data_IF_751483014908
#
_entry.id   IF_751483014908
#
_cell.length_a   1.000
_cell.length_b   1.000
_cell.length_c   1.000
_cell.angle_alpha   90.00
_cell.angle_beta   90.00
_cell.angle_gamma   90.00
#
_symmetry.space_group_name_H-M   'P 1'
#
loop_
_entity.id
_entity.type
_entity.pdbx_description
1 polymer ?
#
# COMPACT_ATOMS: atom_id res chain seq x y z
N UNK A 1 -7.36 -12.03 -7.80
CA UNK A 1 -6.27 -11.09 -8.83
C UNK A 1 -6.46 -10.04 -8.36
N UNK A 2 -7.77 -9.17 -7.52
CA UNK A 2 -7.53 -7.84 -7.59
C UNK A 2 -6.60 -7.54 -6.29
N UNK A 3 -6.82 -8.39 -5.31
CA UNK A 3 -5.63 -8.10 -4.21
C UNK A 3 -4.42 -7.89 -4.78
N UNK A 4 -3.67 -8.73 -5.55
CA UNK A 4 -2.53 -8.45 -6.09
C UNK A 4 -2.27 -7.23 -6.97
N UNK A 5 -3.11 -7.01 -8.10
CA UNK A 5 -2.75 -5.72 -8.80
C UNK A 5 -3.08 -4.60 -7.87
N UNK A 6 -3.98 -3.91 -6.90
CA UNK A 6 -4.39 -2.81 -5.82
C UNK A 6 -3.30 -2.74 -5.42
N UNK A 7 -2.35 -4.56 -5.01
CA UNK A 7 -1.20 -4.19 -3.94
C UNK A 7 0.05 -3.69 -4.67
N UNK A 8 0.20 -4.25 -5.75
CA UNK A 8 1.02 -3.69 -6.61
C UNK A 8 1.11 -2.36 -7.01
N UNK A 9 0.31 -2.09 -7.39
CA UNK A 9 0.08 -0.89 -7.29
C UNK A 9 0.32 0.57 -6.30
N UNK A 10 -0.44 0.34 -5.44
CA UNK A 10 -0.10 0.65 -3.91
C UNK A 10 1.42 0.90 -3.50
N UNK A 11 1.85 -0.34 -3.74
CA UNK A 11 3.69 -0.66 -3.41
C UNK A 11 4.33 0.20 -4.57
N UNK A 12 4.18 0.57 -5.65
CA UNK A 12 4.72 1.10 -6.42
C UNK A 12 4.66 2.93 -6.86
N UNK A 13 3.47 3.09 -6.48
CA UNK A 13 3.34 4.35 -6.02
C UNK A 13 3.53 4.87 -4.90
N UNK A 14 3.49 3.75 -3.95
CA UNK A 14 4.51 4.23 -2.50
C UNK A 14 5.88 4.50 -2.55
N UNK A 15 6.14 3.76 -3.43
CA UNK A 15 8.15 3.82 -3.85
C UNK A 15 8.53 5.22 -4.62
N UNK A 16 7.41 5.46 -5.72
CA UNK A 16 7.70 6.58 -6.23
C UNK A 16 7.18 7.96 -5.83
N UNK A 17 6.53 7.96 -4.56
CA UNK A 17 6.36 9.11 -3.57
C UNK A 17 7.66 9.58 -3.36
N UNK A 18 8.56 8.29 -2.77
CA UNK A 18 9.64 8.72 -1.80
C UNK A 18 10.45 9.69 -3.47
N UNK A 19 10.30 8.56 -4.49
CA UNK A 19 11.05 9.31 -5.52
C UNK A 19 11.11 10.54 -5.55
N UNK A 20 9.68 10.88 -5.55
CA UNK A 20 9.43 12.42 -5.89
C UNK A 20 10.13 13.33 -4.58
N UNK A 21 9.58 12.77 -3.72
CA UNK A 21 10.10 13.63 -2.09
C UNK A 21 11.85 13.79 -2.21
N UNK A 22 12.02 12.98 -2.70
CA UNK A 22 13.95 13.25 -2.69
C UNK A 22 14.26 14.44 -3.65
N UNK A 23 13.62 14.49 -4.58
CA UNK A 23 13.47 16.10 -5.70
C UNK A 23 12.82 17.24 -5.57
N UNK A 24 12.42 17.16 -4.31
CA UNK A 24 11.52 18.30 -3.46
C UNK A 24 10.57 18.37 -4.05
N UNK A 25 9.68 17.41 -4.58
CA UNK A 25 8.72 17.28 -5.37
C UNK A 25 7.23 17.26 -4.73
N UNK A 26 7.16 17.75 -3.92
CA UNK A 26 6.22 17.10 -2.58
C UNK A 26 4.81 17.24 -2.54
N UNK A 27 4.24 17.90 -3.76
CA UNK A 27 2.75 17.75 -4.30
C UNK A 27 2.76 16.73 -4.70
N UNK A 28 3.59 16.39 -5.99
CA UNK A 28 3.70 14.78 -6.68
C UNK A 28 4.03 13.48 -5.83
N UNK A 29 4.53 13.74 -4.53
CA UNK A 29 4.92 12.82 -3.85
C UNK A 29 3.66 12.65 -2.93
N UNK A 30 2.43 13.50 -2.49
CA UNK A 30 1.20 13.66 -1.86
C UNK A 30 -0.02 13.13 -2.59
N UNK A 31 0.55 13.44 -4.12
CA UNK A 31 -0.40 12.65 -4.84
C UNK A 31 -0.70 11.50 -5.32
N UNK A 32 0.55 10.92 -5.21
CA UNK A 32 0.88 9.41 -5.63
C UNK A 32 0.73 8.45 -3.97
N UNK A 33 0.76 8.95 -2.83
CA UNK A 33 0.81 8.78 -1.69
C UNK A 33 -0.83 8.98 -1.85
N UNK A 34 -1.79 9.60 -2.28
CA UNK A 34 -3.27 9.24 -2.19
C UNK A 34 -3.50 8.57 -3.05
N UNK A 35 -3.34 8.24 -4.34
CA UNK A 35 -3.20 7.00 -5.05
C UNK A 35 -2.65 5.34 -4.76
N UNK A 36 -1.68 5.69 -4.03
CA UNK A 36 -1.14 4.28 -3.07
C UNK A 36 -2.26 3.96 -2.00
N UNK A 37 -3.13 4.98 -1.02
CA UNK A 37 -4.15 4.47 -0.86
C UNK A 37 -5.61 3.95 -0.94
N UNK A 38 -5.74 4.39 -1.96
CA UNK A 38 -7.10 4.17 -3.03
C UNK A 38 -6.84 3.03 -2.95
N UNK A 39 -5.75 2.57 -3.72
CA UNK A 39 -5.53 1.15 -3.97
C UNK A 39 -5.65 0.37 -3.05
N UNK A 40 -4.57 0.28 -1.90
CA UNK A 40 -4.82 -0.09 -0.67
C UNK A 40 -6.05 -0.37 -0.20
N UNK A 41 -7.23 0.72 -0.45
CA UNK A 41 -7.99 0.32 0.18
C UNK A 41 -9.16 -1.06 -0.32
N UNK A 42 -9.40 -0.40 -1.61
CA UNK A 42 -9.70 -1.28 -2.31
C UNK A 42 -9.16 -3.07 -2.24
N UNK A 43 -7.77 -3.11 -2.12
CA UNK A 43 -7.63 -4.84 -2.06
C UNK A 43 -7.38 -5.06 -0.44
N UNK A 44 -7.58 -4.18 0.64
CA UNK A 44 -7.80 -4.02 2.08
C UNK A 44 -9.80 -4.76 2.22
N UNK A 45 -10.52 -3.88 1.54
CA UNK A 45 -12.19 -4.12 1.32
C UNK A 45 -11.84 -6.04 1.13
N UNK A 46 -11.55 -6.54 0.28
CA UNK A 46 -11.67 -7.75 -0.45
C UNK A 46 -10.69 -8.51 0.52
N UNK A 47 -10.20 -8.14 1.52
CA UNK A 47 -9.17 -8.96 2.69
C UNK A 47 -10.51 -9.01 3.52
N UNK A 48 -10.99 -7.86 4.11
CA UNK A 48 -11.68 -7.86 4.92
C UNK A 48 -12.76 -8.67 4.65
N UNK A 49 -13.43 -8.72 3.97
CA UNK A 49 -14.66 -9.60 3.29
C UNK A 49 -14.00 -11.17 3.35
N UNK A 50 -13.35 -11.64 2.99
CA UNK A 50 -12.67 -13.08 2.66
C UNK A 50 -12.37 -13.17 4.25
N UNK A 51 -12.23 -12.12 5.23
CA UNK A 51 -11.80 -12.30 6.55
C UNK A 51 -13.19 -12.92 7.21
N UNK A 52 -14.19 -11.84 6.82
CA UNK A 52 -16.14 -12.36 7.14
C UNK A 52 -16.62 -13.22 6.48
N UNK A 53 -16.25 -13.65 6.03
CA UNK A 53 -17.09 -14.55 5.28
C UNK A 53 -16.53 -16.27 6.32
N UNK A 54 -15.24 -16.50 6.13
CA UNK A 54 -14.31 -17.24 7.39
C UNK A 54 -14.97 -17.30 8.38
N UNK A 55 -15.23 -16.43 9.01
CA UNK A 55 -15.95 -16.02 10.98
C UNK A 55 -17.46 -17.00 10.59
N UNK A 56 -18.07 -16.26 9.45
CA UNK A 56 -19.30 -16.61 9.08
C UNK A 56 -19.81 -17.79 9.10
N UNK A 57 -18.16 -19.17 8.66
CA UNK A 57 -17.65 -20.44 9.01
C UNK A 57 -18.16 -20.80 7.32
N UNK A 58 -18.10 -19.98 6.52
CA UNK A 58 -17.93 -19.97 4.83
C UNK A 58 -16.29 -20.51 4.62
N UNK A 59 -16.15 -21.67 4.88
CA UNK A 59 -13.90 -21.64 4.78
C UNK A 59 -13.81 -21.60 3.81
N UNK A 60 -12.71 -20.77 3.36
CA UNK A 60 -12.34 -20.57 1.98
C UNK A 60 -11.18 -21.55 1.71
N UNK A 61 -11.14 -21.97 0.83
CA UNK A 61 -9.67 -23.20 0.25
C UNK A 61 -8.32 -22.03 0.28
N UNK A 62 -7.51 -22.19 1.13
CA UNK A 62 -6.30 -21.51 1.36
C UNK A 62 -5.41 -22.50 -0.38
N UNK A 63 -4.65 -21.40 -0.67
CA UNK A 63 -4.22 -22.00 -2.18
C UNK A 63 -2.59 -21.25 -2.25
N UNK A 64 -2.20 -21.41 -2.59
CA UNK A 64 -0.96 -20.78 -2.67
C UNK A 64 -1.16 -19.55 -3.47
N UNK A 65 -1.53 -19.19 -4.30
CA UNK A 65 -2.38 -17.90 -4.68
C UNK A 65 -3.01 -17.15 -3.93
N UNK A 66 -4.05 -17.19 -2.92
CA UNK A 66 -4.54 -16.88 -2.12
C UNK A 66 -3.58 -16.10 -0.94
N UNK A 67 -2.42 -17.12 -0.14
CA UNK A 67 -1.48 -16.59 0.35
C UNK A 67 -0.50 -15.76 -0.67
N UNK A 68 -0.15 -15.49 -1.59
CA UNK A 68 0.69 -14.68 -2.10
C UNK A 68 -0.49 -13.44 -2.75
N UNK A 69 -1.57 -13.47 -2.63
CA UNK A 69 -1.99 -12.06 -2.55
C UNK A 69 -2.10 -11.74 -1.29
N UNK A 70 -2.55 -12.31 -0.17
CA UNK A 70 -2.11 -12.16 1.20
C UNK A 70 -0.62 -11.01 1.47
N UNK A 71 0.63 -11.79 0.73
CA UNK A 71 1.69 -11.46 1.38
C UNK A 71 2.02 -10.30 0.52
N UNK A 72 1.38 -9.93 -0.72
CA UNK A 72 1.50 -8.68 -1.47
C UNK A 72 0.75 -7.57 -0.86
N UNK A 73 -0.38 -7.80 -0.29
CA UNK A 73 -1.22 -7.17 0.32
C UNK A 73 -0.72 -6.39 2.05
N UNK A 74 0.25 -7.50 2.45
CA UNK A 74 0.80 -7.08 3.37
C UNK A 74 2.01 -6.01 3.50
N UNK A 75 2.96 -6.46 2.59
CA UNK A 75 4.21 -6.09 1.94
C UNK A 75 3.74 -4.49 1.80
N UNK A 76 2.64 -4.19 0.45
CA UNK A 76 2.31 -2.93 0.08
C UNK A 76 1.87 -2.18 1.45
N UNK A 77 1.15 -2.62 2.19
CA UNK A 77 0.78 -1.76 3.53
C UNK A 77 1.80 -1.18 4.49
N UNK A 78 2.62 -2.00 4.44
CA UNK A 78 3.80 -1.54 5.11
C UNK A 78 5.05 -1.04 4.46
N UNK A 79 4.96 -0.99 3.20
CA UNK A 79 5.67 0.23 2.31
C UNK A 79 5.43 1.32 2.26
N UNK A 80 3.80 1.12 1.92
CA UNK A 80 2.87 2.85 2.33
C UNK A 80 3.17 3.60 4.09
N UNK A 81 3.51 2.62 4.62
CA UNK A 81 3.33 3.26 6.55
C UNK A 81 4.91 3.60 6.09
N UNK A 82 5.99 2.91 5.86
CA UNK A 82 7.01 3.61 5.92
C UNK A 82 7.11 4.38 4.52
N UNK A 83 6.67 4.41 3.59
CA UNK A 83 6.83 5.36 2.41
C UNK A 83 6.72 6.97 3.57
N UNK A 84 5.32 7.19 3.85
CA UNK A 84 4.98 8.53 4.81
C UNK A 84 6.23 8.37 5.58
N UNK A 85 6.72 8.19 6.38
CA UNK A 85 7.80 8.16 7.44
C UNK A 85 9.19 8.63 6.60
N UNK A 86 9.52 8.12 5.56
CA UNK A 86 10.39 8.32 4.42
C UNK A 86 10.34 9.95 4.49
N UNK A 87 8.94 10.27 3.77
CA UNK A 87 8.54 11.47 3.10
C UNK A 87 8.87 12.51 4.09
N UNK A 88 8.29 12.72 5.48
CA UNK A 88 8.17 13.21 6.45
C UNK A 88 9.46 13.57 6.45
N UNK A 89 10.40 12.42 6.85
CA UNK A 89 11.96 12.60 7.42
C UNK A 89 12.88 14.03 6.25
N UNK A 90 12.24 13.56 4.68
CA UNK A 90 13.02 14.30 3.50
C UNK A 90 12.43 15.88 3.73
N UNK A 91 11.64 15.82 4.19
CA UNK A 91 10.65 17.20 4.08
C UNK A 91 11.30 18.11 5.60
N UNK A 92 11.57 17.69 6.69
CA UNK A 92 11.85 18.14 7.74
C UNK A 92 13.38 18.20 7.64
N UNK A 93 14.21 17.12 6.87
CA UNK A 93 15.85 18.00 6.37
C UNK A 93 15.79 19.03 5.61
N UNK A 94 15.17 19.05 4.51
CA UNK A 94 15.06 20.05 4.00
C UNK A 94 14.66 21.57 4.68
N UNK A 95 13.18 21.60 5.45
CA UNK A 95 13.51 22.52 6.22
C UNK A 95 14.57 23.10 7.20
N UNK A 96 15.53 22.71 7.26
CA UNK A 96 16.55 22.79 8.33
C UNK A 96 17.64 23.38 7.48
N UNK A 97 17.79 22.94 6.01
CA UNK A 97 18.84 23.85 5.20
C UNK A 97 18.45 25.03 4.58
#
# INVERSE_FOLDING_TARGET
MQIIVNSGEARSQSLNAINEARQKNYLKADELMKTAKEALSRAHQIQTEMIQEEIRGNEQRVSMIMVHAQDHLMNALTVRDLATEIIDIIKDRDYRE
#
